data_IF_800699366358
#
_entry.id   IF_800699366358
#
_cell.length_a   1.000
_cell.length_b   1.000
_cell.length_c   1.000
_cell.angle_alpha   90.00
_cell.angle_beta   90.00
_cell.angle_gamma   90.00
#
_symmetry.space_group_name_H-M   'P 1'
#
loop_
_entity.id
_entity.type
_entity.pdbx_description
1 polymer ?
#
# COMPACT_ATOMS: atom_id res chain seq x y z
N UNK A 1 -5.31 11.05 -25.99
CA UNK A 1 -5.28 10.06 -25.35
C UNK A 1 -6.47 8.75 -24.93
N UNK A 2 -6.20 8.18 -25.31
CA UNK A 2 -7.18 6.45 -25.51
C UNK A 2 -7.33 5.86 -24.36
N UNK A 3 -8.33 5.75 -23.73
CA UNK A 3 -8.75 5.05 -22.34
C UNK A 3 -8.16 3.82 -23.04
N UNK A 4 -7.48 3.04 -22.52
CA UNK A 4 -7.18 1.93 -22.62
C UNK A 4 -8.33 0.95 -22.23
N UNK A 5 -9.04 0.20 -22.52
CA UNK A 5 -10.19 -0.41 -22.10
C UNK A 5 -9.79 -1.20 -20.85
N UNK A 6 -10.40 -0.64 -20.06
CA UNK A 6 -9.84 -1.14 -18.09
C UNK A 6 -10.49 -2.82 -17.95
N UNK A 7 -9.25 -3.44 -18.65
CA UNK A 7 -9.31 -5.05 -18.79
C UNK A 7 -8.16 -6.08 -17.94
N UNK A 8 -8.36 -6.84 -17.36
CA UNK A 8 -7.02 -7.61 -17.30
C UNK A 8 -6.50 -7.90 -18.20
N UNK A 9 -4.83 -8.19 -18.28
CA UNK A 9 -4.24 -8.59 -19.17
C UNK A 9 -4.43 -10.19 -19.83
N UNK A 10 -4.11 -10.22 -21.13
CA UNK A 10 -4.38 -11.72 -21.57
C UNK A 10 -3.57 -12.63 -20.76
N UNK A 11 -2.75 -11.97 -20.80
CA UNK A 11 -1.62 -12.94 -19.61
C UNK A 11 -1.41 -13.52 -18.17
N UNK A 12 -2.30 -12.18 -17.60
CA UNK A 12 -2.38 -12.55 -16.31
C UNK A 12 -2.71 -13.77 -15.84
N UNK A 13 -3.74 -14.07 -16.14
CA UNK A 13 -4.54 -15.55 -15.21
C UNK A 13 -3.45 -16.76 -15.91
N UNK A 14 -2.89 -16.86 -17.60
CA UNK A 14 -2.15 -17.93 -17.86
C UNK A 14 -1.07 -18.00 -16.69
N UNK A 15 -0.13 -16.63 -16.38
CA UNK A 15 1.17 -16.95 -15.74
C UNK A 15 0.61 -16.83 -13.76
N UNK A 16 -0.49 -16.32 -13.69
CA UNK A 16 -0.68 -16.53 -11.96
C UNK A 16 -1.89 -16.80 -11.56
N UNK A 17 -1.84 -18.25 -10.86
CA UNK A 17 -3.03 -18.67 -10.02
C UNK A 17 -3.25 -17.54 -8.75
N UNK A 18 -4.28 -17.24 -8.78
CA UNK A 18 -4.08 -16.04 -6.84
C UNK A 18 -5.39 -16.40 -6.75
N UNK A 19 -5.90 -15.97 -5.25
CA UNK A 19 -6.94 -16.02 -4.97
C UNK A 19 -8.23 -15.85 -5.55
N UNK A 20 -9.43 -16.29 -5.59
CA UNK A 20 -10.96 -15.59 -5.94
C UNK A 20 -11.97 -15.81 -5.42
N UNK A 21 -12.08 -13.90 -5.00
CA UNK A 21 -13.01 -13.76 -3.98
C UNK A 21 -14.35 -13.56 -4.64
N UNK A 22 -15.15 -15.01 -4.10
CA UNK A 22 -16.76 -14.92 -4.86
C UNK A 22 -17.30 -13.99 -4.46
N UNK A 23 -17.27 -13.04 -3.47
CA UNK A 23 -18.26 -12.00 -2.88
C UNK A 23 -17.66 -10.69 -3.66
N UNK A 24 -16.93 -10.71 -4.44
CA UNK A 24 -16.56 -9.53 -5.36
C UNK A 24 -17.22 -9.84 -6.55
N UNK A 25 -16.92 -8.92 -7.41
CA UNK A 25 -17.56 -8.50 -8.89
C UNK A 25 -16.48 -9.13 -9.54
N UNK A 26 -16.37 -10.29 -10.72
CA UNK A 26 -16.05 -11.14 -11.10
C UNK A 26 -14.45 -10.54 -12.38
N UNK A 27 -15.04 -9.29 -12.42
CA UNK A 27 -13.38 -8.33 -12.98
C UNK A 27 -12.73 -8.14 -11.64
N UNK A 28 -12.90 -8.14 -10.61
CA UNK A 28 -11.93 -8.23 -9.68
C UNK A 28 -11.33 -9.50 -8.96
N UNK A 29 -11.88 -10.87 -9.79
CA UNK A 29 -11.13 -12.08 -9.41
C UNK A 29 -9.57 -11.90 -9.68
N UNK A 30 -8.94 -12.67 -8.72
CA UNK A 30 -7.45 -12.88 -8.97
C UNK A 30 -6.89 -11.41 -8.87
N UNK A 31 -7.27 -10.28 -8.25
CA UNK A 31 -7.01 -8.81 -8.41
C UNK A 31 -7.28 -7.89 -7.45
N UNK A 32 -8.14 -8.63 -6.44
CA UNK A 32 -8.30 -8.17 -4.85
C UNK A 32 -8.42 -9.94 -4.23
N UNK A 33 -8.10 -10.21 -3.35
CA UNK A 33 -7.49 -10.57 -2.54
C UNK A 33 -7.08 -10.84 -1.39
N UNK A 34 -7.30 -11.29 -0.25
CA UNK A 34 -6.55 -12.06 1.16
C UNK A 34 -5.51 -12.84 0.91
N UNK A 35 -4.74 -12.64 2.05
CA UNK A 35 -3.81 -13.69 2.10
C UNK A 35 -3.32 -13.90 3.59
N UNK A 36 -3.94 -14.81 4.11
CA UNK A 36 -3.04 -14.95 5.95
C UNK A 36 -1.79 -16.31 6.11
N UNK A 37 -0.89 -15.44 6.17
CA UNK A 37 0.15 -16.82 6.95
C UNK A 37 0.60 -16.30 8.72
N UNK A 38 0.50 -17.60 9.20
CA UNK A 38 0.67 -17.08 10.77
C UNK A 38 -0.12 -15.90 11.11
N UNK A 39 0.56 -14.82 11.59
CA UNK A 39 -0.18 -13.99 12.30
C UNK A 39 0.21 -12.30 11.17
N UNK A 40 0.04 -12.75 10.04
CA UNK A 40 -0.24 -11.27 8.67
C UNK A 40 -1.16 -11.65 8.34
N UNK A 41 -1.77 -10.83 7.85
CA UNK A 41 -2.54 -10.18 6.82
C UNK A 41 -2.19 -9.64 5.95
N UNK A 42 -2.12 -10.06 4.57
CA UNK A 42 -1.76 -9.20 3.24
C UNK A 42 -2.86 -9.13 2.94
N UNK A 43 -3.38 -7.74 2.39
CA UNK A 43 -4.77 -7.70 1.67
C UNK A 43 -4.12 -6.66 0.26
N UNK A 44 -4.85 -7.33 -0.59
CA UNK A 44 -4.38 -7.20 -2.18
C UNK A 44 -5.70 -6.37 -2.97
N UNK A 45 -5.40 -5.61 -3.47
CA UNK A 45 -6.10 -4.46 -4.16
C UNK A 45 -5.60 -3.88 -5.38
N UNK A 46 -7.12 -3.88 -5.88
CA UNK A 46 -6.96 -3.42 -7.04
C UNK A 46 -7.25 -1.77 -7.46
N UNK A 47 -6.40 -0.91 -7.94
CA UNK A 47 -5.87 0.22 -7.86
C UNK A 47 -6.25 1.14 -8.86
N UNK A 48 -7.54 0.30 -10.31
CA UNK A 48 -6.89 0.70 -11.32
C UNK A 48 -9.23 0.79 -11.55
N UNK A 49 -9.86 -0.39 -11.33
CA UNK A 49 -11.44 -0.39 -11.31
C UNK A 49 -11.98 -0.60 -10.47
N UNK A 50 -13.23 -0.38 -10.24
CA UNK A 50 -13.90 -0.95 -9.37
C UNK A 50 -13.62 -0.61 -7.80
N UNK A 51 -13.10 0.65 -8.10
CA UNK A 51 -13.03 0.83 -6.58
C UNK A 51 -13.75 1.12 -5.42
N UNK A 52 -14.82 2.07 -5.83
CA UNK A 52 -15.69 1.62 -4.43
C UNK A 52 -16.54 0.14 -3.84
N UNK A 53 -16.48 -0.91 -5.04
CA UNK A 53 -16.82 -1.59 -4.98
C UNK A 53 -15.86 -2.28 -3.84
N UNK A 54 -14.63 -2.18 -3.92
CA UNK A 54 -14.15 -3.26 -3.22
C UNK A 54 -13.85 -2.41 -1.39
N UNK A 55 -14.44 -1.10 -0.95
CA UNK A 55 -14.65 -0.12 -0.05
C UNK A 55 -15.27 -1.45 0.79
N UNK A 56 -16.53 -2.33 1.08
CA UNK A 56 -16.96 -2.86 1.51
C UNK A 56 -16.04 -4.40 1.84
N UNK A 57 -15.36 -4.97 1.03
CA UNK A 57 -14.67 -6.08 1.01
C UNK A 57 -13.35 -5.67 2.08
N UNK A 58 -12.70 -4.08 2.15
CA UNK A 58 -11.71 -4.01 3.11
C UNK A 58 -12.26 -3.63 4.13
N UNK A 59 -13.57 -3.43 4.34
CA UNK A 59 -13.66 -3.25 5.91
C UNK A 59 -14.23 -4.49 6.43
N UNK A 60 -14.58 -5.46 5.53
CA UNK A 60 -14.91 -6.95 5.97
C UNK A 60 -13.72 -7.89 6.38
N UNK A 61 -12.79 -7.50 5.45
CA UNK A 61 -11.57 -8.06 5.81
C UNK A 61 -10.71 -7.73 6.55
N UNK A 62 -10.49 -6.60 7.13
CA UNK A 62 -10.06 -5.75 8.19
C UNK A 62 -10.43 -5.70 9.43
N UNK A 63 -11.93 -5.76 9.48
CA UNK A 63 -12.66 -5.90 10.84
C UNK A 63 -12.89 -7.36 11.50
N UNK A 64 -12.62 -8.49 10.54
CA UNK A 64 -13.20 -9.51 10.92
C UNK A 64 -11.31 -10.80 11.35
N UNK A 65 -10.18 -9.78 10.80
CA UNK A 65 -9.44 -10.43 11.10
C UNK A 65 -8.55 -10.55 12.44
N UNK A 66 -8.28 -11.49 13.02
CA UNK A 66 -7.49 -11.37 14.53
C UNK A 66 -5.94 -11.40 14.06
N UNK A 67 -5.41 -11.24 13.01
CA UNK A 67 -3.49 -11.02 12.90
C UNK A 67 -3.33 -9.80 13.36
N UNK A 68 -2.29 -10.22 13.80
CA UNK A 68 -1.34 -9.30 14.39
C UNK A 68 -0.95 -7.56 13.28
N UNK A 69 0.03 -8.45 12.57
CA UNK A 69 0.08 -7.51 11.14
C UNK A 69 -0.72 -7.38 10.25
N UNK A 70 -1.20 -6.16 9.96
CA UNK A 70 -2.07 -6.05 8.69
C UNK A 70 -1.21 -5.57 7.65
N UNK A 71 -1.10 -5.51 6.50
CA UNK A 71 -0.04 -5.05 5.30
C UNK A 71 -1.30 -5.29 4.19
N UNK A 72 -1.19 -4.02 3.74
CA UNK A 72 -2.05 -3.39 2.17
C UNK A 72 -1.46 -3.13 1.44
N UNK A 73 -1.28 -4.06 -0.14
CA UNK A 73 -0.68 -3.55 -1.20
C UNK A 73 -1.48 -3.48 -2.16
N UNK A 74 -1.29 -2.30 -2.78
CA UNK A 74 -2.05 -1.62 -4.83
C UNK A 74 -1.00 -0.76 -5.10
N UNK A 75 -1.27 -0.92 -6.66
CA UNK A 75 -0.42 -0.49 -7.46
C UNK A 75 -0.26 0.91 -7.43
N UNK A 76 -1.07 2.15 -7.42
CA UNK A 76 -1.68 3.34 -6.70
C UNK A 76 -1.13 4.03 -5.64
N UNK A 77 -0.19 4.75 -5.58
CA UNK A 77 0.27 5.45 -4.58
C UNK A 77 -0.94 6.66 -3.66
N UNK A 78 -0.90 5.79 -2.52
CA UNK A 78 -2.36 6.58 -1.48
C UNK A 78 -1.66 7.92 -1.21
N UNK A 79 -0.61 7.97 -0.84
CA UNK A 79 -0.05 9.56 -0.52
C UNK A 79 1.62 9.51 -1.61
N UNK A 80 1.26 9.90 -3.00
CA UNK A 80 1.77 9.98 -4.31
C UNK A 80 2.52 10.65 -4.00
N UNK A 81 4.39 10.93 -3.93
CA UNK A 81 5.22 11.59 -3.95
C UNK A 81 5.47 12.54 -5.63
N UNK A 82 5.07 11.71 -6.54
CA UNK A 82 5.49 12.09 -7.92
C UNK A 82 4.52 13.28 -7.99
N UNK A 83 5.49 14.29 -8.81
CA UNK A 83 4.68 15.59 -9.04
C UNK A 83 3.30 15.33 -10.12
N UNK A 84 1.80 15.94 -9.90
CA UNK A 84 1.10 15.90 -10.23
C UNK A 84 0.01 14.59 -10.70
N UNK A 85 0.30 13.51 -9.73
CA UNK A 85 -0.23 12.49 -9.30
C UNK A 85 -0.85 12.46 -7.98
N UNK A 86 -1.93 11.82 -8.20
CA UNK A 86 -2.95 12.35 -6.87
C UNK A 86 -3.66 10.68 -6.80
N UNK A 87 -3.59 9.96 -5.51
CA UNK A 87 -5.28 8.91 -5.85
C UNK A 87 -6.26 9.32 -4.31
N UNK A 88 -6.59 10.54 -4.73
CA UNK A 88 -7.38 10.82 -3.75
C UNK A 88 -8.29 9.96 -3.32
N UNK A 89 -9.03 9.34 -4.06
CA UNK A 89 -10.38 8.10 -3.83
C UNK A 89 -9.93 7.22 -2.69
N UNK A 90 -8.38 6.80 -2.38
CA UNK A 90 -7.98 5.87 -1.61
C UNK A 90 -7.70 6.50 -0.31
N UNK A 91 -7.25 8.13 -0.58
CA UNK A 91 -7.45 8.89 1.20
C UNK A 91 -8.59 8.82 1.40
N UNK A 92 -9.40 9.11 0.55
CA UNK A 92 -10.58 9.62 1.52
C UNK A 92 -11.96 8.57 1.56
N UNK A 93 -11.51 6.84 0.68
CA UNK A 93 -12.54 6.05 0.93
C UNK A 93 -11.80 4.73 1.13
N UNK A 94 -10.38 4.52 1.46
CA UNK A 94 -9.34 3.08 1.56
C UNK A 94 -9.24 3.67 3.28
N UNK A 95 -8.50 4.56 3.00
CA UNK A 95 -7.37 4.90 4.76
C UNK A 95 -8.35 5.22 5.54
N UNK A 96 -9.68 5.90 5.79
CA UNK A 96 -9.84 5.52 7.31
C UNK A 96 -10.36 4.35 7.53
N UNK A 97 -10.30 3.44 6.70
CA UNK A 97 -10.42 1.86 6.89
C UNK A 97 -9.15 1.32 7.56
N UNK A 98 -8.04 1.64 7.25
CA UNK A 98 -6.68 1.30 7.22
C UNK A 98 -6.46 1.79 8.48
N UNK A 99 -6.93 3.13 9.05
CA UNK A 99 -6.42 3.65 10.09
C UNK A 99 -7.54 2.97 11.38
N UNK A 100 -8.65 3.09 10.54
CA UNK A 100 -9.85 2.17 12.42
C UNK A 100 -9.34 1.21 12.35
N UNK A 101 -8.82 0.70 11.46
CA UNK A 101 -8.42 -1.61 11.96
C UNK A 101 -6.84 -1.56 11.84
N UNK A 102 -6.11 -0.39 12.67
CA UNK A 102 -4.81 -1.18 12.31
C UNK A 102 -3.96 -1.29 11.00
N UNK A 103 -4.14 -0.88 10.11
CA UNK A 103 -3.20 -1.75 8.82
C UNK A 103 -1.51 -0.87 9.30
N UNK A 104 -0.33 -1.45 9.87
CA UNK A 104 0.85 -1.68 10.11
C UNK A 104 1.93 -0.90 8.80
N UNK A 105 1.18 -1.62 7.25
CA UNK A 105 2.13 -1.33 6.53
C UNK A 105 1.19 -1.20 4.93
N UNK A 106 1.31 -0.21 4.50
CA UNK A 106 0.68 0.16 3.14
C UNK A 106 1.70 0.17 1.64
N UNK A 107 2.14 -0.79 1.25
CA UNK A 107 2.54 -0.62 -0.26
C UNK A 107 2.46 -0.34 -1.24
N UNK A 108 3.43 0.56 -2.02
CA UNK A 108 2.59 1.10 -3.47
C UNK A 108 3.83 1.11 -4.50
N UNK A 109 3.41 1.35 -5.97
CA UNK A 109 4.79 1.46 -6.66
C UNK A 109 3.78 3.07 -7.39
N UNK A 110 3.61 2.57 -8.70
CA UNK A 110 2.98 3.46 -9.75
C UNK A 110 3.89 4.81 -10.27
N UNK A 111 4.57 5.27 -9.34
CA UNK A 111 4.97 6.71 -9.09
C UNK A 111 6.79 6.90 -9.48
N UNK A 112 6.89 6.07 -9.09
CA UNK A 112 8.31 5.41 -9.98
C UNK A 112 10.07 6.58 -9.04
N UNK A 113 9.35 6.76 -7.62
CA UNK A 113 10.38 7.69 -7.09
C UNK A 113 9.92 6.61 -5.58
N UNK A 114 10.99 6.80 -4.60
CA UNK A 114 11.04 6.09 -3.24
C UNK A 114 10.15 7.81 -2.52
N UNK A 115 9.46 7.09 -1.67
CA UNK A 115 8.66 7.67 -0.53
C UNK A 115 8.49 6.57 0.67
N UNK A 116 8.76 7.26 1.97
CA UNK A 116 8.29 7.15 3.08
C UNK A 116 7.86 7.81 3.95
N UNK A 117 6.84 7.64 4.41
CA UNK A 117 6.13 8.32 5.29
C UNK A 117 5.43 7.81 6.45
N UNK A 118 4.51 8.45 7.35
CA UNK A 118 3.93 7.74 8.12
C UNK A 118 2.29 8.24 8.69
N UNK A 119 1.05 7.65 8.95
CA UNK A 119 0.12 8.53 9.52
C UNK A 119 0.05 8.33 11.06
N UNK A 120 -0.03 8.86 11.93
CA UNK A 120 -0.16 8.62 13.53
C UNK A 120 -1.70 8.31 13.27
N UNK A 121 -2.21 6.83 14.26
CA UNK A 121 -3.19 6.76 14.39
C UNK A 121 -3.58 6.49 15.37
N UNK A 122 -4.86 6.66 15.84
CA UNK A 122 -5.52 5.63 17.38
C UNK A 122 -6.90 4.39 16.56
N UNK A 123 -5.91 2.91 17.01
CA UNK A 123 -6.80 2.27 16.21
C UNK A 123 -7.50 1.93 17.04
N UNK A 124 -9.08 1.15 16.72
CA UNK A 124 -9.91 0.53 17.13
C UNK A 124 -9.42 -1.10 17.41
N UNK A 125 -8.67 -1.18 17.07
CA UNK A 125 -8.40 -2.66 17.18
C UNK A 125 -7.81 -2.70 18.35
N UNK A 126 -8.51 -3.85 19.24
CA UNK A 126 -8.13 -4.21 20.70
C UNK A 126 -6.75 -4.96 20.75
N UNK A 127 -6.32 -5.29 19.90
CA UNK A 127 -4.81 -5.94 19.66
C UNK A 127 -3.92 -4.97 19.85
N UNK A 128 -4.10 -3.85 19.45
CA UNK A 128 -2.82 -2.38 18.77
C UNK A 128 -3.63 -1.31 19.99
N UNK A 129 -3.61 -1.26 21.23
CA UNK A 129 -3.66 -0.90 21.89
C UNK A 129 -2.83 0.57 22.19
N UNK A 130 -3.20 1.91 21.88
CA UNK A 130 -2.47 3.13 21.96
C UNK A 130 -2.13 4.13 20.63
N UNK A 131 -0.93 4.70 20.75
CA UNK A 131 -0.77 5.31 19.38
C UNK A 131 0.32 4.52 18.70
N UNK A 132 -0.02 3.89 17.25
CA UNK A 132 0.50 3.38 16.40
C UNK A 132 0.82 4.01 15.13
N UNK A 133 1.79 4.11 14.08
CA UNK A 133 1.89 4.30 12.75
C UNK A 133 1.71 3.51 11.89
N UNK A 134 0.84 4.00 11.36
CA UNK A 134 0.42 3.12 9.30
C UNK A 134 1.55 3.97 8.79
N UNK A 135 2.21 2.99 8.34
CA UNK A 135 3.81 3.36 7.05
C UNK A 135 3.19 3.39 5.99
N UNK A 136 3.41 4.15 4.61
CA UNK A 136 3.18 4.32 3.61
C UNK A 136 4.48 4.55 3.10
N UNK A 137 4.95 3.21 2.01
CA UNK A 137 5.57 3.47 1.33
C UNK A 137 5.18 3.33 -0.31
N UNK A 138 6.28 4.04 -1.59
CA UNK A 138 6.20 4.15 -2.93
C UNK A 138 7.53 3.89 -3.09
N UNK A 139 7.62 2.75 -3.70
CA UNK A 139 8.99 2.08 -4.24
C UNK A 139 9.39 2.03 -5.99
N UNK A 140 10.22 2.10 -6.41
CA UNK A 140 10.75 1.55 -7.48
C UNK A 140 11.89 1.05 -7.90
N UNK A 141 11.79 0.03 -8.54
CA UNK A 141 12.26 -1.16 -9.14
C UNK A 141 13.05 -1.05 -10.31
N UNK A 142 12.17 0.23 -11.47
CA UNK A 142 12.26 -0.12 -12.68
C UNK A 142 13.74 1.28 -13.05
N UNK A 143 13.54 1.25 -13.94
CA UNK A 143 14.77 2.17 -14.72
C UNK A 143 14.03 3.72 -14.84
N UNK A 144 12.57 3.88 -14.56
CA UNK A 144 12.02 4.78 -15.03
C UNK A 144 12.06 6.08 -13.91
N UNK A 145 11.89 6.87 -14.08
CA UNK A 145 12.41 7.81 -12.75
C UNK A 145 11.05 8.97 -12.66
N UNK A 146 10.64 9.34 -11.71
CA UNK A 146 9.89 10.67 -12.06
C UNK A 146 10.66 11.88 -10.35
N UNK A 147 10.29 13.00 -11.00
CA UNK A 147 10.24 14.05 -10.08
C UNK A 147 9.33 13.86 -8.80
N UNK A 148 9.92 14.32 -7.31
CA UNK A 148 9.09 14.29 -6.01
C UNK A 148 9.02 16.15 -6.00
N UNK A 149 7.35 15.84 -5.29
CA UNK A 149 6.79 16.89 -5.34
C UNK A 149 6.85 17.41 -4.47
N UNK A 150 7.50 17.82 -3.74
CA UNK A 150 8.07 18.34 -2.13
C UNK A 150 6.28 19.06 -1.69
N UNK A 151 6.13 20.23 -2.63
CA UNK A 151 5.06 20.94 -1.60
C UNK A 151 3.53 19.72 -1.57
N UNK A 152 3.67 18.74 -2.82
CA UNK A 152 2.53 17.69 -2.77
C UNK A 152 2.62 16.81 -1.14
N UNK A 153 4.11 16.63 -0.92
CA UNK A 153 3.67 16.09 0.14
C UNK A 153 3.32 16.80 1.80
N UNK A 154 3.75 17.93 1.47
CA UNK A 154 3.28 19.09 2.57
C UNK A 154 2.37 19.31 2.98
N UNK A 155 1.70 19.08 1.68
CA UNK A 155 -0.19 19.19 1.56
C UNK A 155 -0.51 18.00 2.11
N UNK A 156 -0.24 17.07 2.59
CA UNK A 156 -0.72 15.83 2.67
C UNK A 156 -0.38 15.77 4.19
N UNK A 157 0.18 16.63 5.04
CA UNK A 157 0.08 17.24 6.24
C UNK A 157 -1.44 16.53 6.95
N UNK A 158 -2.41 17.60 5.77
CA UNK A 158 -3.79 18.28 6.02
C UNK A 158 -4.73 16.65 6.49
N UNK A 159 -4.02 15.57 5.27
CA UNK A 159 -4.79 14.20 5.74
C UNK A 159 -3.56 13.51 6.92
N UNK A 160 -2.83 14.36 7.67
CA UNK A 160 -2.23 13.40 8.52
C UNK A 160 -1.12 12.76 8.29
N UNK A 161 -0.46 12.92 6.89
CA UNK A 161 0.55 12.29 6.53
C UNK A 161 2.08 13.25 6.77
N UNK A 162 3.18 12.37 7.48
CA UNK A 162 4.21 12.79 7.98
C UNK A 162 5.24 12.13 6.72
N UNK A 163 5.98 12.67 5.89
CA UNK A 163 6.77 12.30 4.84
C UNK A 163 8.36 12.00 5.97
N UNK A 164 9.12 10.96 6.15
CA UNK A 164 10.26 10.37 6.88
C UNK A 164 11.66 10.49 5.73
N UNK A 165 10.87 10.16 4.59
CA UNK A 165 12.51 9.18 3.68
C UNK A 165 11.94 9.73 1.94
N UNK A 166 12.82 10.05 1.20
CA UNK A 166 12.42 10.52 -0.11
C UNK A 166 13.72 9.95 -0.63
N UNK A 167 13.22 9.56 -2.37
CA UNK A 167 14.78 9.03 -3.16
C UNK A 167 14.70 9.45 -4.74
N UNK A 168 15.28 9.59 -5.24
CA UNK A 168 15.16 9.66 -6.66
C UNK A 168 16.23 9.50 -7.45
N UNK A 169 15.80 8.96 -8.77
CA UNK A 169 17.33 8.57 -9.36
C UNK A 169 17.76 7.68 -9.16
N UNK A 170 17.06 6.62 -8.03
CA UNK A 170 17.57 5.12 -8.00
C UNK A 170 16.63 4.19 -7.41
N UNK A 171 17.05 2.91 -8.40
CA UNK A 171 15.94 1.65 -8.05
C UNK A 171 16.04 1.40 -6.90
N UNK A 172 15.08 0.31 -6.69
CA UNK A 172 15.30 0.32 -4.95
C UNK A 172 14.58 -1.22 -4.72
N UNK A 173 14.73 -2.09 -3.83
CA UNK A 173 14.14 -3.52 -3.10
C UNK A 173 13.79 -3.20 -1.80
N UNK A 174 13.14 -3.91 -1.94
CA UNK A 174 12.64 -4.10 0.35
C UNK A 174 12.42 -5.48 0.56
N UNK A 175 12.79 -5.72 1.85
CA UNK A 175 12.76 -6.48 2.73
C UNK A 175 12.12 -6.33 3.98
N UNK A 176 10.97 -7.06 4.16
CA UNK A 176 10.05 -6.84 5.61
C UNK A 176 10.46 -8.10 5.94
N UNK A 177 10.78 -7.93 7.20
CA UNK A 177 10.85 -8.95 8.25
C UNK A 177 9.73 -9.13 9.88
N UNK A 178 9.38 -10.01 9.49
CA UNK A 178 8.30 -10.14 11.89
C UNK A 178 9.74 -11.02 12.13
N UNK A 179 9.75 -10.47 12.84
CA UNK A 179 10.84 -10.91 14.31
C UNK A 179 10.82 -10.31 15.44
N UNK A 180 9.96 -11.52 16.29
CA UNK A 180 9.43 -11.73 17.47
C UNK A 180 8.06 -10.40 17.45
N UNK A 181 7.96 -9.52 18.24
CA UNK A 181 7.00 -8.26 18.52
C UNK A 181 6.97 -7.44 17.22
N UNK A 182 8.09 -7.01 16.63
CA UNK A 182 8.37 -6.72 15.17
C UNK A 182 8.01 -6.60 14.31
N UNK A 183 7.75 -5.73 13.43
CA UNK A 183 7.59 -5.61 12.00
C UNK A 183 8.92 -4.77 11.47
N UNK A 184 10.15 -5.32 10.77
CA UNK A 184 10.68 -4.20 10.29
C UNK A 184 11.26 -4.17 8.93
N UNK A 185 10.66 -2.78 8.23
CA UNK A 185 10.93 -2.77 6.73
C UNK A 185 12.22 -2.56 6.36
N UNK A 186 12.98 -2.73 5.69
CA UNK A 186 14.47 -2.30 5.14
C UNK A 186 14.20 -1.86 3.78
N UNK A 187 15.03 -0.68 3.12
CA UNK A 187 14.90 -0.93 1.47
C UNK A 187 16.25 -0.89 0.66
N UNK A 188 16.69 -0.98 -0.07
CA UNK A 188 17.90 -1.01 -0.23
C UNK A 188 18.06 -0.88 -1.62
N UNK A 189 19.41 0.33 -2.09
CA UNK A 189 19.33 0.15 -3.68
C UNK A 189 19.79 -1.03 -4.47
N UNK A 190 19.38 -0.62 -6.12
CA UNK A 190 20.14 -1.79 -6.65
C UNK A 190 21.17 -2.31 -6.39
N UNK A 191 22.27 -1.69 -6.01
CA UNK A 191 23.44 -1.89 -5.63
C UNK A 191 23.43 -3.04 -3.94
N UNK A 192 23.08 -2.82 -3.66
CA UNK A 192 22.37 -3.89 -2.10
C UNK A 192 23.32 -3.05 -1.08
N UNK A 193 23.24 -1.67 -1.09
CA UNK A 193 23.33 -0.46 0.01
C UNK A 193 21.97 -0.43 0.55
N UNK A 194 21.59 -0.15 2.25
CA UNK A 194 21.34 0.27 2.63
C UNK A 194 20.26 1.43 2.77
N UNK A 195 19.37 1.79 1.99
CA UNK A 195 18.83 3.26 2.22
C UNK A 195 18.03 3.63 3.03
N UNK A 196 16.68 2.89 3.27
CA UNK A 196 16.05 3.49 4.39
C UNK A 196 15.72 1.89 5.96
N UNK A 197 15.09 2.43 6.87
CA UNK A 197 14.25 1.51 7.58
C UNK A 197 13.57 1.90 8.67
N UNK A 198 13.08 1.40 9.19
CA UNK A 198 11.40 1.59 10.03
C UNK A 198 11.18 0.54 10.71
N UNK A 199 10.81 0.26 11.94
CA UNK A 199 9.93 -0.37 12.75
C UNK A 199 8.81 -0.05 13.63
#
# INVERSE_FOLDING_TARGET
NGLSPKRLSVQWRPQFTLPVEESLHKKLHETVYTVEYQDVLILVLNSTDFLEKQTAYIEEKLSKSDAKWKIVTCHHSVFSPAVGRDFEFARKNWKPLFDKYGVDLVLNGHDHTYSRGHVPVKSQDENKSGNFNTLYITSVSGPKQYKIGLEQLEDYKTDGYLSNKIGEQTQFFQVISIENESLIYKAYTALGDEYDTAT
#
